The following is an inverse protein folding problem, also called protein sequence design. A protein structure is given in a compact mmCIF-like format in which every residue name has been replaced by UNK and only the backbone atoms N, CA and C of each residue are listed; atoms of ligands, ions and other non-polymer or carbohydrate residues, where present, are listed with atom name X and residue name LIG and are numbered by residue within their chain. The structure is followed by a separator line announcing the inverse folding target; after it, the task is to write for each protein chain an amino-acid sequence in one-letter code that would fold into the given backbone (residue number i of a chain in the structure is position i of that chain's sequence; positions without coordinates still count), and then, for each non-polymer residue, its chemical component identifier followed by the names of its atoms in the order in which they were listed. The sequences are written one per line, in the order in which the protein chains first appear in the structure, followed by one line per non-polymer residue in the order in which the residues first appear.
data_IF_552236560567
#
_entry.id   IF_552236560567
#
_cell.length_a   1.000
_cell.length_b   1.000
_cell.length_c   1.000
_cell.angle_alpha   90.00
_cell.angle_beta   90.00
_cell.angle_gamma   90.00
#
_symmetry.space_group_name_H-M   'P 1'
#
loop_
_entity.id
_entity.type
_entity.pdbx_description
1 polymer ?
#
# COMPACT_ATOMS: atom_id res chain seq x y z
N UNK A 1 19.93 2.41 5.41
CA UNK A 1 18.71 3.61 5.53
C UNK A 1 17.36 2.61 5.61
N UNK A 2 17.20 3.05 6.59
CA UNK A 2 15.76 2.62 6.30
C UNK A 2 14.96 3.81 6.19
N UNK A 3 13.74 3.21 5.33
CA UNK A 3 12.74 3.87 4.35
C UNK A 3 11.48 3.90 5.29
N UNK A 4 11.12 4.80 5.98
CA UNK A 4 9.73 5.00 6.65
C UNK A 4 9.14 6.12 5.82
N UNK A 5 7.70 5.87 6.08
CA UNK A 5 6.67 6.45 5.51
C UNK A 5 5.84 7.26 6.05
N UNK A 6 5.66 8.49 6.60
CA UNK A 6 5.35 9.00 7.32
C UNK A 6 3.99 9.62 6.72
N UNK A 7 2.56 9.72 7.35
CA UNK A 7 1.74 9.84 6.41
C UNK A 7 0.86 10.77 7.88
N UNK A 8 -0.50 12.17 7.62
CA UNK A 8 -1.06 12.37 8.67
C UNK A 8 -1.88 11.81 8.67
N UNK A 9 -2.91 11.01 9.55
CA UNK A 9 -4.33 10.47 9.36
C UNK A 9 -5.24 11.86 10.04
N UNK A 10 -5.93 12.55 9.20
CA UNK A 10 -6.90 13.39 9.56
C UNK A 10 -8.71 12.95 10.43
N UNK A 11 -8.82 12.45 11.26
CA UNK A 11 -9.91 12.21 12.03
C UNK A 11 -10.92 13.34 11.36
N UNK A 12 -11.76 12.76 10.23
CA UNK A 12 -13.15 13.40 10.45
C UNK A 12 -14.38 13.85 10.80
N UNK A 13 -13.89 13.21 12.09
CA UNK A 13 -15.14 12.99 12.89
C UNK A 13 -14.53 14.52 14.32
N UNK A 14 -13.82 14.50 14.51
CA UNK A 14 -12.50 15.13 16.00
C UNK A 14 -11.52 16.55 15.26
N UNK A 15 -11.50 16.91 13.79
CA UNK A 15 -10.60 17.50 13.39
C UNK A 15 -9.33 17.07 14.28
N UNK A 16 -8.92 16.03 14.73
CA UNK A 16 -7.70 15.65 15.09
C UNK A 16 -6.74 15.18 13.74
N UNK A 17 -5.72 15.42 14.18
CA UNK A 17 -4.56 14.96 13.02
C UNK A 17 -3.53 14.53 13.79
N UNK A 18 -3.41 12.97 13.41
CA UNK A 18 -2.51 12.04 13.64
C UNK A 18 -1.39 11.43 12.92
N UNK A 19 -0.20 12.22 13.31
CA UNK A 19 0.45 11.83 12.72
C UNK A 19 0.87 10.25 12.75
N UNK A 20 1.28 9.57 11.91
CA UNK A 20 1.32 8.24 11.57
C UNK A 20 2.16 7.73 10.53
N UNK A 21 3.42 6.88 11.28
CA UNK A 21 4.38 6.47 10.36
C UNK A 21 4.42 4.76 9.83
N UNK A 22 4.45 4.32 9.27
CA UNK A 22 4.38 3.17 8.27
C UNK A 22 5.52 2.74 8.18
N UNK A 23 6.30 1.40 8.38
CA UNK A 23 8.16 1.27 8.00
C UNK A 23 7.82 0.65 6.65
N UNK A 24 9.13 0.33 5.93
CA UNK A 24 9.28 -1.02 4.76
C UNK A 24 9.05 -2.33 5.40
N UNK A 25 8.04 -3.04 5.53
CA UNK A 25 8.42 -4.34 6.23
C UNK A 25 9.25 -4.91 5.03
N UNK A 26 10.42 -6.16 5.68
CA UNK A 26 10.90 -7.26 4.82
C UNK A 26 10.33 -8.53 4.39
N UNK A 27 10.41 -9.22 3.13
CA UNK A 27 9.41 -10.54 2.94
C UNK A 27 9.88 -11.28 4.31
N UNK A 28 11.22 -11.63 5.02
CA UNK A 28 11.02 -12.23 6.03
C UNK A 28 9.78 -12.00 7.28
N UNK A 29 9.69 -10.76 7.06
CA UNK A 29 8.62 -10.21 8.76
C UNK A 29 7.37 -10.23 8.06
N UNK A 30 6.65 -10.37 6.61
CA UNK A 30 5.76 -10.66 6.27
C UNK A 30 4.64 -11.91 6.81
N UNK A 31 5.60 -12.86 7.35
CA UNK A 31 5.09 -14.14 8.20
C UNK A 31 4.10 -13.98 9.52
N UNK A 32 4.76 -12.53 9.96
CA UNK A 32 3.92 -12.06 11.51
C UNK A 32 3.00 -10.94 11.22
N UNK A 33 2.66 -10.51 9.79
CA UNK A 33 1.85 -9.56 9.64
C UNK A 33 1.21 -9.99 8.69
N UNK A 34 -0.47 -9.47 9.00
CA UNK A 34 -1.63 -9.87 7.81
C UNK A 34 -1.79 -8.85 7.07
N UNK A 35 -1.89 -9.25 5.48
CA UNK A 35 -2.05 -8.25 4.81
C UNK A 35 -3.41 -7.54 4.86
N UNK A 36 -3.85 -5.99 4.65
CA UNK A 36 -4.92 -5.26 4.61
C UNK A 36 -5.33 -4.93 3.33
N UNK A 37 -4.69 -4.78 2.90
CA UNK A 37 -4.72 -4.35 1.34
C UNK A 37 -3.99 -4.23 0.00
N UNK A 38 -3.85 -3.99 -1.09
CA UNK A 38 -3.00 -3.52 -2.21
C UNK A 38 -3.40 -2.53 -2.68
N UNK A 39 -2.36 -1.41 -3.12
CA UNK A 39 -2.63 -0.84 -4.22
C UNK A 39 -1.23 -0.52 -5.33
N UNK A 40 -1.75 0.64 -6.49
CA UNK A 40 -0.68 0.76 -7.66
C UNK A 40 -0.68 2.05 -7.55
N UNK A 41 0.75 2.24 -7.93
CA UNK A 41 1.25 3.67 -8.40
C UNK A 41 2.12 4.08 -7.34
N UNK A 42 2.16 5.58 -6.69
CA UNK A 42 3.03 5.90 -6.49
C UNK A 42 2.22 5.52 -4.63
N UNK A 43 3.46 5.28 -3.61
CA UNK A 43 3.25 4.89 -2.19
C UNK A 43 1.66 5.71 -1.84
N UNK A 44 1.88 7.03 -1.84
CA UNK A 44 0.42 7.41 -1.34
C UNK A 44 -0.90 7.30 -2.33
N UNK A 45 -0.60 6.99 -3.56
CA UNK A 45 -1.79 6.68 -4.22
C UNK A 45 -1.99 5.05 -4.16
N UNK A 46 -1.45 3.94 -3.71
CA UNK A 46 -1.34 3.05 -3.17
C UNK A 46 -1.90 2.94 -1.92
N UNK A 47 -1.70 3.86 -0.92
CA UNK A 47 -2.38 4.04 0.49
C UNK A 47 -3.85 4.40 0.09
N UNK A 48 -4.14 5.04 -0.72
CA UNK A 48 -5.65 5.49 -1.02
C UNK A 48 -5.83 4.25 -1.79
N UNK A 49 -5.96 3.87 -2.61
CA UNK A 49 -6.36 2.48 -3.00
C UNK A 49 -6.54 1.47 -1.71
N UNK A 50 -5.62 1.20 -1.22
CA UNK A 50 -5.74 0.24 -0.41
C UNK A 50 -6.56 0.53 0.53
N UNK A 51 -7.06 1.97 1.21
CA UNK A 51 -7.54 2.29 2.08
C UNK A 51 -9.12 2.23 1.81
N UNK A 52 -9.47 1.95 0.64
CA UNK A 52 -10.79 2.44 -0.28
C UNK A 52 -11.47 1.02 0.11
N UNK A 53 -10.91 0.07 0.27
CA UNK A 53 -11.19 -1.39 0.36
C UNK A 53 -11.39 -2.00 1.43
N UNK A 54 -11.17 -1.25 2.52
CA UNK A 54 -10.20 -2.03 4.14
C UNK A 54 -10.83 -0.49 4.92
N UNK A 55 -12.21 -0.70 5.72
CA UNK A 55 -12.68 -0.01 7.11
C UNK A 55 -11.55 0.26 7.85
N UNK A 56 -11.35 1.38 8.77
CA UNK A 56 -10.18 1.61 9.54
C UNK A 56 -8.14 1.02 8.84
N UNK A 57 -8.28 0.97 7.81
CA UNK A 57 -7.04 0.82 7.00
C UNK A 57 -5.96 1.95 7.74
N UNK A 58 -6.42 2.76 7.78
CA UNK A 58 -5.32 3.81 8.42
C UNK A 58 -4.84 3.31 9.81
N UNK A 59 -5.43 3.15 10.72
CA UNK A 59 -6.05 2.97 12.10
C UNK A 59 -5.11 1.20 12.02
N UNK A 60 -4.96 0.51 11.15
CA UNK A 60 -4.75 -0.64 11.53
C UNK A 60 -3.38 -1.12 10.48
N UNK A 61 -3.49 0.08 9.54
CA UNK A 61 -1.90 -0.24 8.86
C UNK A 61 -0.56 0.15 9.59
N UNK A 62 0.71 -0.58 9.88
CA UNK A 62 1.75 -0.96 10.60
C UNK A 62 2.76 -0.77 9.62
N UNK A 63 3.12 -1.24 8.74
CA UNK A 63 3.99 -1.22 7.54
C UNK A 63 3.43 -1.69 6.17
N UNK A 64 4.41 -1.80 5.09
CA UNK A 64 4.08 -1.91 3.86
C UNK A 64 5.23 -2.75 3.12
N UNK A 65 4.66 -3.44 2.07
CA UNK A 65 5.90 -3.99 1.53
C UNK A 65 5.94 -3.65 -0.02
N UNK A 66 6.96 -3.45 -1.27
CA UNK A 66 6.86 -3.78 -2.19
C UNK A 66 6.90 -5.12 -2.28
N UNK A 67 5.58 -5.22 -3.49
CA UNK A 67 5.72 -6.15 -4.37
C UNK A 67 6.51 -6.81 -5.10
N UNK A 68 7.48 -8.64 -5.07
CA UNK A 68 7.84 -8.95 -6.09
C UNK A 68 7.75 -7.97 -7.66
N UNK A 69 8.94 -8.09 -7.81
CA UNK A 69 8.84 -7.40 -9.22
C UNK A 69 8.04 -8.55 -10.30
N UNK A 70 7.43 -9.75 -9.76
CA UNK A 70 6.92 -10.39 -10.60
C UNK A 70 5.21 -10.41 -10.49
N UNK A 71 5.30 -9.71 -9.18
CA UNK A 71 3.51 -9.66 -8.68
C UNK A 71 3.50 -8.61 -9.25
N UNK A 72 4.28 -7.38 -9.16
CA UNK A 72 4.65 -6.14 -9.75
C UNK A 72 3.51 -6.35 -11.23
N UNK A 73 4.33 -7.20 -12.15
CA UNK A 73 4.64 -7.55 -13.64
C UNK A 73 3.35 -8.31 -13.71
N UNK A 74 2.89 -9.02 -12.80
CA UNK A 74 1.53 -9.62 -13.08
C UNK A 74 0.61 -9.02 -13.41
N UNK A 75 0.29 -8.04 -12.28
CA UNK A 75 -0.82 -7.21 -11.72
C UNK A 75 -0.83 -6.20 -13.06
N UNK A 76 0.67 -5.59 -13.13
CA UNK A 76 0.55 -4.37 -14.44
C UNK A 76 0.23 -5.21 -15.88
N UNK A 77 0.45 -6.34 -15.83
CA UNK A 77 0.02 -7.22 -17.06
C UNK A 77 -1.52 -7.28 -17.39
N UNK A 78 -2.24 -7.50 -16.15
CA UNK A 78 -3.76 -7.79 -15.66
C UNK A 78 -4.25 -6.04 -16.07
N UNK A 79 -3.47 -5.14 -15.28
CA UNK A 79 -4.41 -3.53 -15.83
C UNK A 79 -3.99 -3.12 -17.54
N UNK A 80 -2.62 -3.77 -18.06
CA UNK A 80 -2.69 -3.35 -19.36
C UNK A 80 -3.53 -4.13 -20.46
N UNK A 81 -3.86 -5.47 -20.01
CA UNK A 81 -4.79 -6.13 -20.64
C UNK A 81 -6.53 -5.39 -20.75
N UNK A 82 -6.16 -4.87 -19.66
CA UNK A 82 -8.01 -3.96 -19.68
C UNK A 82 -7.52 -2.38 -20.59
N UNK A 83 -5.85 -1.92 -20.77
CA UNK A 83 -6.27 -0.77 -21.18
C UNK A 83 -6.12 -0.92 -22.70
N UNK A 84 -7.15 0.09 -23.67
CA UNK A 84 -6.58 -0.50 -25.11
C UNK A 84 -6.05 0.70 -25.56
N UNK A 85 -4.84 0.96 -24.81
CA UNK A 85 -4.24 2.07 -25.38
C UNK A 85 -2.70 1.69 -24.84
N UNK A 86 -1.38 1.58 -25.82
CA UNK A 86 0.14 1.11 -25.58
C UNK A 86 0.61 1.54 -24.57
N UNK A 87 0.13 2.17 -23.63
CA UNK A 87 1.02 2.41 -22.50
C UNK A 87 1.43 1.93 -21.28
N UNK A 88 2.27 1.38 -21.10
CA UNK A 88 2.90 0.82 -20.48
C UNK A 88 2.89 0.93 -18.91
N UNK A 89 2.27 1.07 -18.22
CA UNK A 89 1.86 1.22 -16.83
C UNK A 89 3.07 0.55 -16.02
N UNK A 90 4.03 1.01 -15.53
CA UNK A 90 5.18 0.74 -14.39
C UNK A 90 4.90 1.61 -13.06
N UNK A 91 3.48 0.88 -13.19
CA UNK A 91 3.26 1.13 -11.54
C UNK A 91 4.10 0.42 -10.63
N UNK A 92 4.42 1.07 -9.48
CA UNK A 92 5.08 0.19 -8.45
C UNK A 92 3.56 -0.71 -7.70
N UNK A 93 4.13 -1.78 -7.08
CA UNK A 93 3.01 -2.29 -6.26
C UNK A 93 2.92 -1.99 -4.94
N UNK A 94 2.57 -1.79 -3.88
CA UNK A 94 2.32 -1.47 -2.42
C UNK A 94 1.38 -2.45 -1.98
N UNK A 95 2.06 -3.74 -1.01
CA UNK A 95 1.07 -4.10 -0.14
C UNK A 95 1.50 -3.83 0.87
N UNK A 96 0.46 -3.51 1.94
CA UNK A 96 0.33 -2.91 3.56
C UNK A 96 -0.08 -3.85 4.44
N UNK A 97 0.33 -3.80 5.39
CA UNK A 97 -0.32 -5.29 6.58
C UNK A 97 -0.10 -4.39 8.11
N UNK A 98 -1.47 -5.35 8.83
CA UNK A 98 -1.27 -4.93 10.09
C UNK A 98 -0.60 -5.81 10.73
N UNK A 99 -0.01 -5.29 12.30
CA UNK A 99 0.45 -6.51 13.00
C UNK A 99 -0.33 -7.59 13.19
N UNK A 100 -0.35 -8.59 12.77
CA UNK A 100 -1.46 -10.04 13.37
C UNK A 100 -1.44 -10.66 14.76
#
# INVERSE_FOLDING_TARGET
MERSFEFTVISANDGTSQKKSIRLLRADELKDYKSLGSGTGSLMEAFARGSRHCKDFSSRVVGYALASEEVTKQLNDALNEGASSGMKYRASVYAFYEKA
#
